data_IF_899627340647
#
_entry.id   IF_899627340647
#
_cell.length_a   1.000
_cell.length_b   1.000
_cell.length_c   1.000
_cell.angle_alpha   90.00
_cell.angle_beta   90.00
_cell.angle_gamma   90.00
#
_symmetry.space_group_name_H-M   'P 1'
#
loop_
_entity.id
_entity.type
_entity.pdbx_description
1 polymer ?
#
# COMPACT_ATOMS: atom_id res chain seq x y z
N UNK A 1 -26.12 4.00 10.39
CA UNK A 1 -24.81 3.02 10.76
C UNK A 1 -23.51 4.01 10.80
N UNK A 2 -22.67 3.95 11.73
CA UNK A 2 -21.16 4.61 11.73
C UNK A 2 -20.25 3.67 10.77
N UNK A 3 -19.44 4.52 9.94
CA UNK A 3 -18.32 3.61 9.03
C UNK A 3 -17.21 3.46 10.44
N UNK A 4 -17.00 2.46 10.80
CA UNK A 4 -15.33 2.06 11.06
C UNK A 4 -14.75 1.97 10.05
N UNK A 5 -13.86 2.91 10.15
CA UNK A 5 -12.09 2.61 9.05
C UNK A 5 -10.97 1.64 9.90
N UNK A 6 -10.90 1.06 10.99
CA UNK A 6 -10.49 0.35 11.85
C UNK A 6 -8.95 0.70 11.63
N UNK A 7 -9.03 1.68 12.18
CA UNK A 7 -7.39 2.88 11.84
C UNK A 7 -6.86 2.48 13.52
N UNK A 8 -5.65 2.15 13.07
CA UNK A 8 -5.15 1.59 14.95
C UNK A 8 -5.00 2.60 15.96
N UNK A 9 -4.79 2.28 16.94
CA UNK A 9 -4.67 3.41 17.71
C UNK A 9 -3.56 3.85 18.21
N UNK A 10 -3.08 4.84 18.43
CA UNK A 10 -2.18 5.78 19.30
C UNK A 10 -1.31 6.94 18.25
N UNK A 11 0.02 7.63 18.72
CA UNK A 11 0.12 8.19 17.78
C UNK A 11 0.02 8.42 16.18
N UNK A 12 0.10 9.40 15.37
CA UNK A 12 -0.61 9.24 14.45
C UNK A 12 1.19 8.73 13.12
N UNK A 13 2.58 8.94 14.17
CA UNK A 13 4.12 8.98 13.78
C UNK A 13 4.00 7.72 14.26
N UNK A 14 3.59 6.83 15.39
CA UNK A 14 4.07 5.19 15.59
C UNK A 14 2.78 4.40 15.19
N UNK A 15 1.86 5.37 14.44
CA UNK A 15 0.25 4.48 14.73
C UNK A 15 0.63 2.89 13.88
N UNK A 16 1.12 3.06 12.64
CA UNK A 16 1.03 1.93 11.72
C UNK A 16 2.51 0.64 12.24
N UNK A 17 3.65 1.72 12.42
CA UNK A 17 4.93 1.05 13.31
C UNK A 17 4.11 -0.27 14.06
N UNK A 18 3.78 0.56 15.15
CA UNK A 18 2.91 -0.15 16.50
C UNK A 18 1.71 -1.42 16.07
N UNK A 19 1.01 -0.86 14.71
CA UNK A 19 0.24 -1.92 14.61
C UNK A 19 1.13 -3.32 14.05
N UNK A 20 2.10 -3.37 13.25
CA UNK A 20 2.63 -3.99 12.12
C UNK A 20 3.49 -4.71 13.78
N UNK A 21 4.01 -4.58 14.81
CA UNK A 21 4.63 -4.87 16.01
C UNK A 21 3.57 -6.04 16.33
N UNK A 22 2.52 -5.63 16.93
CA UNK A 22 1.43 -6.49 17.40
C UNK A 22 0.45 -7.49 16.07
N UNK A 23 0.37 -7.28 15.43
CA UNK A 23 0.03 -8.05 14.12
C UNK A 23 -0.39 -9.52 14.30
N UNK A 24 -1.09 -10.55 14.16
CA UNK A 24 -0.68 -11.68 14.40
C UNK A 24 -0.25 -12.22 12.61
N UNK A 25 0.97 -13.04 13.17
CA UNK A 25 1.38 -13.88 11.85
C UNK A 25 0.92 -15.19 11.28
N UNK A 26 0.88 -15.29 10.24
CA UNK A 26 0.81 -16.43 9.90
C UNK A 26 1.79 -17.21 9.34
N UNK A 27 1.63 -18.56 9.91
CA UNK A 27 2.82 -19.13 9.98
C UNK A 27 3.39 -19.92 8.59
N UNK A 28 4.58 -20.12 8.15
CA UNK A 28 4.42 -20.29 7.18
C UNK A 28 4.17 -22.22 6.47
N UNK A 29 3.85 -22.82 7.21
CA UNK A 29 3.18 -24.14 6.89
C UNK A 29 1.71 -24.16 6.99
N UNK A 30 0.77 -22.75 7.09
CA UNK A 30 -0.30 -22.08 7.13
C UNK A 30 -1.10 -21.63 5.84
N UNK A 31 0.16 -21.27 5.09
CA UNK A 31 0.32 -20.06 4.17
C UNK A 31 -0.85 -20.55 2.57
N UNK A 32 -0.08 -22.13 2.66
CA UNK A 32 -0.09 -22.96 1.41
C UNK A 32 -2.01 -23.73 1.55
N UNK A 33 -2.16 -23.24 2.53
CA UNK A 33 -4.15 -23.56 3.34
C UNK A 33 -4.86 -22.57 3.15
N UNK A 34 -4.40 -21.19 2.88
CA UNK A 34 -5.04 -20.33 2.40
C UNK A 34 -5.49 -19.96 1.38
N UNK A 35 -6.65 -19.56 0.61
CA UNK A 35 -6.56 -19.00 -0.84
C UNK A 35 -7.19 -17.84 -1.09
N UNK A 36 -6.36 -16.84 -1.43
CA UNK A 36 -6.18 -15.37 -1.71
C UNK A 36 -6.90 -14.86 -3.03
N UNK A 37 -8.06 -14.87 -2.91
CA UNK A 37 -8.55 -14.18 -4.45
C UNK A 37 -8.41 -12.40 -4.76
N UNK A 38 -7.88 -11.67 -5.97
CA UNK A 38 -7.10 -10.49 -5.73
C UNK A 38 -8.28 -10.22 -7.17
N UNK A 39 -8.98 -9.28 -6.71
CA UNK A 39 -10.12 -8.76 -7.98
C UNK A 39 -9.43 -7.49 -8.66
N UNK A 40 -9.44 -7.71 -9.85
CA UNK A 40 -8.40 -6.71 -10.43
C UNK A 40 -6.78 -7.10 -10.78
N UNK A 41 -6.41 -6.79 -11.93
CA UNK A 41 -5.04 -6.72 -12.13
C UNK A 41 -4.54 -5.13 -12.42
N UNK A 42 -5.04 -4.18 -12.50
CA UNK A 42 -4.31 -3.07 -12.21
C UNK A 42 -2.88 -3.19 -11.54
N UNK A 43 -1.96 -2.08 -11.22
CA UNK A 43 -0.76 -2.26 -10.32
C UNK A 43 -1.25 -2.03 -9.37
N UNK A 44 -1.89 -1.91 -8.27
CA UNK A 44 -2.59 -2.78 -7.11
C UNK A 44 -2.92 -4.49 -6.59
N UNK A 45 -3.39 -4.91 -7.78
CA UNK A 45 -3.92 -6.31 -7.82
C UNK A 45 -2.92 -6.84 -7.99
N UNK A 46 -1.90 -6.54 -9.46
CA UNK A 46 -1.06 -7.02 -9.83
C UNK A 46 0.31 -6.98 -8.37
N UNK A 47 0.23 -6.49 -7.82
CA UNK A 47 1.73 -6.33 -6.75
C UNK A 47 0.87 -7.24 -5.83
N UNK A 48 0.04 -6.78 -5.39
CA UNK A 48 -0.78 -7.37 -4.71
C UNK A 48 -0.97 -9.18 -4.57
N UNK A 49 -1.04 -9.59 -5.45
CA UNK A 49 -1.12 -10.83 -5.75
C UNK A 49 0.27 -11.87 -6.12
N UNK A 50 1.35 -10.78 -6.75
CA UNK A 50 3.05 -11.62 -7.00
C UNK A 50 3.51 -11.42 -5.30
N UNK A 51 3.21 -10.06 -4.84
CA UNK A 51 4.26 -10.21 -2.99
C UNK A 51 3.11 -11.14 -2.10
N UNK A 52 2.08 -11.43 -2.46
CA UNK A 52 1.08 -12.96 -1.65
C UNK A 52 1.85 -14.46 -2.09
N UNK A 53 1.85 -14.30 -3.45
CA UNK A 53 2.30 -15.53 -3.89
C UNK A 53 3.50 -16.43 -3.92
N UNK A 54 4.33 -15.03 -4.07
CA UNK A 54 6.23 -14.59 -3.59
C UNK A 54 6.21 -15.60 -1.84
N UNK A 55 5.24 -14.94 -1.14
CA UNK A 55 5.26 -15.43 0.28
C UNK A 55 4.83 -16.51 0.63
N UNK A 56 4.39 -17.30 -0.30
CA UNK A 56 3.53 -18.72 -0.66
C UNK A 56 2.42 -19.18 -0.37
N UNK A 57 1.22 -17.79 -0.32
CA UNK A 57 0.01 -17.84 -0.72
C UNK A 57 -0.73 -18.62 -1.79
N UNK A 58 -1.18 -19.59 -2.09
CA UNK A 58 -2.60 -19.93 -2.95
C UNK A 58 -2.82 -18.50 -3.28
N UNK A 59 -2.76 -18.34 -4.70
CA UNK A 59 -3.62 -16.67 -5.42
C UNK A 59 -3.86 -17.04 -6.78
N UNK A 60 -5.41 -16.31 -6.48
CA UNK A 60 -6.26 -16.21 -7.65
C UNK A 60 -6.55 -15.04 -7.91
N UNK A 61 -6.18 -14.55 -9.32
CA UNK A 61 -6.46 -13.15 -9.55
C UNK A 61 -6.81 -13.13 -10.74
N UNK A 62 -7.71 -12.06 -10.39
CA UNK A 62 -9.53 -12.22 -11.75
C UNK A 62 -9.44 -10.64 -12.21
N UNK A 63 -9.61 -11.13 -13.62
CA UNK A 63 -9.66 -9.24 -14.56
C UNK A 63 -11.13 -9.43 -14.72
N UNK A 64 -11.76 -8.39 -15.42
CA UNK A 64 -13.02 -8.22 -16.06
C UNK A 64 -12.61 -7.84 -17.25
N UNK A 65 -11.28 -7.25 -17.74
CA UNK A 65 -11.05 -6.92 -18.76
C UNK A 65 -10.04 -8.28 -20.12
N UNK A 66 -10.65 -7.64 -21.10
CA UNK A 66 -10.17 -8.97 -22.19
C UNK A 66 -8.31 -9.35 -21.99
N UNK A 67 -7.88 -8.41 -21.36
CA UNK A 67 -6.06 -9.00 -21.04
C UNK A 67 -5.85 -8.44 -19.25
N UNK A 68 -5.17 -9.08 -18.82
CA UNK A 68 -5.27 -8.21 -17.12
C UNK A 68 -4.04 -6.68 -17.34
N UNK A 69 -3.97 -6.62 -18.92
CA UNK A 69 -2.37 -5.64 -19.01
C UNK A 69 -3.87 -4.40 -19.34
N UNK A 70 -5.11 -4.30 -19.28
CA UNK A 70 -5.94 -3.51 -20.13
C UNK A 70 -6.37 -2.72 -18.86
N UNK A 71 -6.17 -2.87 -17.25
CA UNK A 71 -6.06 -1.93 -16.58
C UNK A 71 -5.77 -0.96 -16.84
N UNK A 72 -6.64 0.89 -16.24
CA UNK A 72 -6.26 1.44 -16.47
C UNK A 72 -5.05 2.40 -15.92
N UNK A 73 -4.01 1.73 -14.89
CA UNK A 73 -2.73 1.72 -14.78
C UNK A 73 -1.65 1.69 -15.69
N UNK A 74 -2.08 1.21 -17.16
CA UNK A 74 -1.31 1.47 -18.48
C UNK A 74 -1.13 2.64 -18.79
N UNK A 75 -1.90 3.82 -18.45
CA UNK A 75 -2.40 4.83 -18.72
C UNK A 75 -1.24 5.86 -18.25
N UNK A 76 -0.61 5.27 -17.27
CA UNK A 76 0.26 6.50 -16.27
C UNK A 76 1.29 6.83 -16.84
N UNK A 77 1.66 8.37 -17.06
CA UNK A 77 2.65 8.65 -17.59
C UNK A 77 4.02 9.22 -16.61
N UNK A 78 3.28 10.43 -16.25
CA UNK A 78 4.09 11.01 -15.18
C UNK A 78 5.03 10.81 -14.02
N UNK A 79 5.09 9.06 -13.24
CA UNK A 79 5.87 8.81 -12.35
C UNK A 79 5.17 8.50 -11.57
N UNK A 80 5.47 8.05 -9.96
CA UNK A 80 5.64 7.78 -8.58
C UNK A 80 6.01 8.87 -7.74
N UNK A 81 5.15 9.26 -6.45
CA UNK A 81 5.79 10.02 -5.92
C UNK A 81 6.44 9.26 -4.74
N UNK A 82 7.39 9.38 -4.21
CA UNK A 82 8.36 8.75 -3.39
C UNK A 82 8.98 9.74 -2.13
N UNK A 83 9.36 9.54 -0.57
CA UNK A 83 9.60 10.23 -0.16
C UNK A 83 11.41 9.75 -0.18
N UNK A 84 11.88 10.13 -1.50
CA UNK A 84 13.60 9.46 -1.77
C UNK A 84 14.48 10.82 -1.37
N UNK A 85 14.87 11.14 -0.62
CA UNK A 85 16.08 11.86 -0.72
C UNK A 85 17.65 11.24 -0.99
N UNK A 86 17.40 10.83 -3.05
CA UNK A 86 18.47 10.30 -3.69
C UNK A 86 18.64 11.54 -3.61
N UNK A 87 18.76 12.81 -3.99
CA UNK A 87 19.10 14.08 -4.68
C UNK A 87 19.56 14.72 -3.31
N UNK A 88 19.76 14.46 -2.48
CA UNK A 88 20.34 15.40 -0.97
C UNK A 88 19.54 16.73 -0.76
N UNK A 89 17.96 16.48 -1.22
CA UNK A 89 17.11 17.64 -1.09
C UNK A 89 16.18 17.85 0.17
N UNK A 90 16.80 16.61 0.67
CA UNK A 90 16.13 17.00 2.61
C UNK A 90 14.77 16.13 2.49
N UNK A 91 14.21 15.77 1.09
CA UNK A 91 12.98 14.93 1.37
C UNK A 91 12.83 13.97 2.21
N UNK A 92 11.55 13.69 2.92
CA UNK A 92 11.06 13.04 3.88
C UNK A 92 9.83 12.73 4.14
N UNK A 93 9.58 11.47 5.04
CA UNK A 93 8.28 11.31 5.16
C UNK A 93 7.44 12.13 5.64
N UNK A 94 7.82 13.17 6.12
CA UNK A 94 6.75 14.22 6.94
C UNK A 94 6.79 15.14 5.73
N UNK A 95 7.14 15.27 4.82
CA UNK A 95 7.06 16.44 3.48
C UNK A 95 6.35 15.42 2.77
N UNK A 96 6.27 14.22 2.11
CA UNK A 96 5.48 14.02 1.49
C UNK A 96 4.00 13.62 2.36
N UNK A 97 3.68 13.44 3.25
CA UNK A 97 2.70 13.29 4.23
C UNK A 97 1.64 14.98 4.24
N UNK A 98 2.33 15.62 4.44
CA UNK A 98 2.41 17.08 4.70
C UNK A 98 1.73 17.91 3.35
N UNK A 99 2.39 17.68 2.44
CA UNK A 99 2.08 17.92 0.71
C UNK A 99 0.85 17.48 0.53
N UNK A 100 0.87 15.91 1.05
CA UNK A 100 -1.00 14.92 0.55
C UNK A 100 -2.09 15.25 1.41
N UNK A 101 -1.77 15.96 2.45
CA UNK A 101 -2.94 16.31 3.53
C UNK A 101 -3.08 17.79 2.70
N UNK A 102 -1.83 18.77 2.48
CA UNK A 102 -2.60 20.21 2.00
C UNK A 102 -3.13 19.80 0.57
N UNK A 103 -2.99 19.03 -0.45
CA UNK A 103 -3.03 18.77 -1.81
C UNK A 103 -4.05 18.11 -1.85
N UNK A 104 -4.83 17.44 -0.59
CA UNK A 104 -6.07 16.80 -0.23
C UNK A 104 -6.89 17.78 0.26
N UNK A 105 -6.98 18.91 0.06
CA UNK A 105 -7.74 19.78 0.76
C UNK A 105 -8.15 19.59 2.68
N UNK A 106 -7.20 18.98 3.30
CA UNK A 106 -7.49 18.40 4.47
C UNK A 106 -8.33 17.71 4.39
N UNK A 107 -9.27 16.89 3.88
CA UNK A 107 -10.05 15.86 3.70
C UNK A 107 -9.58 14.23 3.47
N UNK A 108 -8.17 14.05 3.42
CA UNK A 108 -7.30 12.73 3.71
C UNK A 108 -7.21 12.49 5.09
N UNK A 109 -8.07 11.02 4.86
CA UNK A 109 -7.30 10.18 6.57
C UNK A 109 -6.14 10.70 6.43
N UNK A 110 -5.71 11.49 7.79
CA UNK A 110 -4.23 11.44 8.03
C UNK A 110 -3.61 10.58 8.14
N UNK A 111 -4.22 9.15 9.16
CA UNK A 111 -3.82 8.16 9.49
C UNK A 111 -2.64 7.16 8.27
N UNK A 112 -3.81 6.97 7.17
CA UNK A 112 -3.44 6.76 5.90
C UNK A 112 -2.35 7.12 5.25
N UNK A 113 -2.47 8.37 5.00
CA UNK A 113 -1.76 9.46 4.22
C UNK A 113 -0.11 9.32 4.65
N UNK A 114 -0.12 9.12 6.04
CA UNK A 114 0.72 8.97 7.16
C UNK A 114 1.92 7.56 6.50
N UNK A 115 0.56 6.53 6.54
CA UNK A 115 1.33 5.23 6.32
C UNK A 115 1.75 5.56 4.51
N UNK A 116 0.95 5.88 3.86
CA UNK A 116 1.53 6.22 2.48
C UNK A 116 2.52 6.53 2.16
N UNK A 117 3.00 7.31 2.79
CA UNK A 117 4.04 8.46 2.82
C UNK A 117 5.68 7.41 3.89
N UNK A 118 5.51 6.89 4.36
CA UNK A 118 6.32 5.39 4.86
C UNK A 118 6.49 4.22 4.14
N UNK A 119 5.65 4.20 3.30
CA UNK A 119 5.62 3.03 2.71
C UNK A 119 6.09 3.40 1.10
N UNK A 120 5.90 4.80 0.92
CA UNK A 120 6.23 5.11 -0.57
C UNK A 120 8.50 5.29 -0.44
N UNK A 121 8.96 5.05 0.38
CA UNK A 121 10.29 4.98 1.12
C UNK A 121 10.49 3.92 0.25
N UNK A 122 9.76 2.48 0.26
CA UNK A 122 10.59 1.35 -0.16
C UNK A 122 9.49 0.60 -1.49
N UNK A 123 8.55 1.55 -2.07
CA UNK A 123 7.98 1.33 -3.30
C UNK A 123 8.52 1.69 -4.74
N UNK A 124 9.31 2.02 -4.70
CA UNK A 124 10.50 1.99 -5.95
C UNK A 124 11.43 1.08 -5.93
N UNK A 125 12.00 0.48 -4.50
CA UNK A 125 13.27 -0.32 -4.49
C UNK A 125 13.29 -1.48 -4.42
N UNK A 126 11.68 -2.24 -5.08
CA UNK A 126 10.70 -3.71 -4.76
C UNK A 126 11.03 -4.40 -5.59
#
# INVERSE_FOLDING_TARGET
MALDAKIPQGPLADKWTNYKSSVKLVNPANKRKLEILVIGTGLAGASAAASLAELGYKVKAFCFQDSPRRAHSIAAQGGINAAKNYKNDGDSVYRLFYDTVKGGDFRSREANVHRLAEVSVNIIDQ
#
